data_IF_830042794597
#
_entry.id   IF_830042794597
#
_cell.length_a   1.000
_cell.length_b   1.000
_cell.length_c   1.000
_cell.angle_alpha   90.00
_cell.angle_beta   90.00
_cell.angle_gamma   90.00
#
_symmetry.space_group_name_H-M   'P 1'
#
loop_
_entity.id
_entity.type
_entity.pdbx_description
1 polymer ?
#
# COMPACT_ATOMS: atom_id res chain seq x y z
N UNK A 1 -1.88 13.94 -23.59
CA UNK A 1 -1.66 12.56 -22.79
C UNK A 1 -1.41 12.81 -21.14
N UNK A 2 -3.06 12.72 -20.18
CA UNK A 2 -3.18 11.03 -20.49
C UNK A 2 -4.66 11.84 -19.55
N UNK A 3 -5.52 10.96 -20.21
CA UNK A 3 -7.00 11.32 -19.07
C UNK A 3 -7.36 10.11 -18.82
N UNK A 4 -6.76 9.70 -17.82
CA UNK A 4 -7.13 8.49 -16.75
C UNK A 4 -7.73 8.82 -15.56
N UNK A 5 -7.57 10.45 -14.92
CA UNK A 5 -8.46 10.03 -13.23
C UNK A 5 -9.41 11.32 -13.30
N UNK A 6 -10.31 11.05 -14.13
CA UNK A 6 -11.57 12.08 -13.37
C UNK A 6 -12.48 10.79 -13.03
N UNK A 7 -12.10 10.62 -11.50
CA UNK A 7 -12.35 9.37 -11.41
C UNK A 7 -13.35 9.87 -10.03
N UNK A 8 -14.83 9.17 -10.56
CA UNK A 8 -15.81 9.53 -9.88
C UNK A 8 -15.90 9.19 -8.35
N UNK A 9 -16.15 10.26 -7.65
CA UNK A 9 -16.21 10.04 -6.21
C UNK A 9 -16.71 8.61 -5.31
N UNK A 10 -17.45 7.79 -5.86
CA UNK A 10 -18.03 6.40 -5.72
C UNK A 10 -16.95 5.56 -6.35
N UNK A 11 -15.82 5.77 -7.73
CA UNK A 11 -14.98 4.98 -7.57
C UNK A 11 -13.95 4.96 -6.43
N UNK A 12 -13.57 6.12 -6.62
CA UNK A 12 -12.72 6.52 -5.79
C UNK A 12 -12.87 5.85 -3.99
N UNK A 13 -13.93 5.58 -3.38
CA UNK A 13 -14.38 4.60 -2.26
C UNK A 13 -13.96 3.48 -3.01
N UNK A 14 -14.75 2.51 -3.83
CA UNK A 14 -14.36 1.46 -4.58
C UNK A 14 -12.98 1.27 -4.25
N UNK A 15 -11.78 1.98 -4.88
CA UNK A 15 -10.48 1.35 -4.99
C UNK A 15 -9.72 1.28 -3.62
N UNK A 16 -10.16 2.54 -2.60
CA UNK A 16 -9.42 2.31 -1.09
C UNK A 16 -10.11 1.35 0.10
N UNK A 17 -11.79 0.76 -0.70
CA UNK A 17 -12.19 -0.67 -0.31
C UNK A 17 -11.39 -2.04 -0.61
N UNK A 18 -11.21 -2.02 -1.95
CA UNK A 18 -9.93 -2.67 -2.46
C UNK A 18 -8.53 -2.56 -1.88
N UNK A 19 -8.42 -1.72 -1.94
CA UNK A 19 -6.74 -1.75 -0.78
C UNK A 19 -6.97 -2.28 0.58
N UNK A 20 -7.63 -1.89 1.04
CA UNK A 20 -8.51 -2.32 2.80
C UNK A 20 -8.88 -3.26 2.30
N UNK A 21 -9.30 -4.25 2.00
CA UNK A 21 -10.03 -5.68 2.01
C UNK A 21 -8.76 -6.55 1.49
N UNK A 22 -7.94 -6.30 0.36
CA UNK A 22 -6.37 -6.78 -0.07
C UNK A 22 -5.36 -6.71 1.23
N UNK A 23 -5.27 -5.46 1.64
CA UNK A 23 -4.30 -5.58 3.01
C UNK A 23 -4.63 -6.65 4.54
N UNK A 24 -6.36 -6.24 4.57
CA UNK A 24 -6.94 -7.35 5.37
C UNK A 24 -6.76 -8.52 5.41
N UNK A 25 -6.99 -9.25 3.83
CA UNK A 25 -6.77 -10.40 3.56
C UNK A 25 -5.57 -10.98 4.30
N UNK A 26 -4.28 -9.80 3.24
CA UNK A 26 -2.58 -10.48 3.86
C UNK A 26 -2.31 -10.50 5.33
N UNK A 27 -2.64 -9.65 6.58
CA UNK A 27 -2.46 -9.42 7.68
C UNK A 27 -3.64 -10.61 8.14
N UNK A 28 -4.64 -11.01 8.02
CA UNK A 28 -5.10 -12.39 8.50
C UNK A 28 -4.48 -13.41 8.27
N UNK A 29 -4.44 -13.77 6.85
CA UNK A 29 -3.17 -14.97 6.31
C UNK A 29 -2.03 -14.83 6.91
N UNK A 30 -1.91 -13.90 7.59
CA UNK A 30 -0.36 -14.04 8.38
C UNK A 30 -0.80 -14.48 9.71
N UNK A 31 -1.71 -13.59 10.61
CA UNK A 31 -1.96 -14.22 11.64
C UNK A 31 -2.36 -15.43 11.61
N UNK A 32 -3.40 -16.30 10.73
CA UNK A 32 -3.66 -17.52 10.38
C UNK A 32 -2.42 -18.39 10.66
N UNK A 33 -1.51 -18.16 10.09
CA UNK A 33 -0.26 -18.84 10.00
C UNK A 33 0.76 -18.57 11.00
N UNK A 34 0.17 -17.77 12.01
CA UNK A 34 1.10 -17.45 13.18
C UNK A 34 1.02 -18.55 14.41
N UNK A 35 1.94 -19.12 15.14
CA UNK A 35 1.81 -19.82 15.89
C UNK A 35 0.95 -19.85 17.32
N UNK A 36 0.02 -20.58 17.35
CA UNK A 36 -0.86 -20.45 18.36
C UNK A 36 -2.38 -19.17 18.30
N UNK A 37 -2.13 -19.05 16.58
CA UNK A 37 -4.02 -18.48 16.27
C UNK A 37 -5.00 -19.00 16.56
N UNK A 38 -4.92 -20.89 16.74
CA UNK A 38 -6.06 -21.05 17.18
C UNK A 38 -6.75 -20.85 18.75
N UNK A 39 -5.87 -20.07 19.66
CA UNK A 39 -5.64 -19.83 20.78
C UNK A 39 -5.89 -18.22 20.93
N UNK A 40 -5.97 -17.86 19.91
CA UNK A 40 -6.50 -16.38 19.95
C UNK A 40 -7.90 -15.81 19.61
N UNK A 41 -8.51 -15.01 19.99
CA UNK A 41 -9.90 -14.50 20.12
C UNK A 41 -9.70 -14.04 18.42
N UNK A 42 -10.52 -14.72 17.59
CA UNK A 42 -11.22 -14.53 16.28
C UNK A 42 -11.53 -13.39 16.00
N UNK A 43 -12.30 -12.50 16.58
CA UNK A 43 -13.32 -11.51 16.61
C UNK A 43 -12.07 -10.11 16.76
N UNK A 44 -11.03 -10.59 18.06
CA UNK A 44 -10.00 -9.16 18.30
C UNK A 44 -8.92 -9.48 17.05
N UNK A 45 -8.78 -10.59 16.81
CA UNK A 45 -7.66 -10.63 15.12
C UNK A 45 -8.31 -10.11 14.11
N UNK A 46 -9.78 -9.90 13.85
CA UNK A 46 -10.40 -9.38 12.64
C UNK A 46 -10.36 -7.97 13.08
N UNK A 47 -10.55 -7.68 14.13
CA UNK A 47 -10.67 -5.73 14.53
C UNK A 47 -9.23 -5.67 14.25
N UNK A 48 -8.23 -6.23 15.15
CA UNK A 48 -7.06 -5.96 14.89
C UNK A 48 -6.17 -5.89 13.33
N UNK A 49 -6.61 -6.81 12.55
CA UNK A 49 -6.02 -6.50 11.05
C UNK A 49 -6.88 -5.47 10.30
N UNK A 50 -8.48 -5.19 10.40
CA UNK A 50 -8.89 -3.82 10.17
C UNK A 50 -8.33 -2.78 10.28
N UNK A 51 -7.95 -2.45 11.33
CA UNK A 51 -6.94 -1.14 12.03
C UNK A 51 -6.01 -1.37 11.37
N UNK A 52 -5.04 -2.37 11.55
CA UNK A 52 -3.57 -2.40 10.87
C UNK A 52 -3.71 -1.57 9.67
N UNK A 53 -4.89 -2.20 8.74
CA UNK A 53 -4.58 -1.88 7.24
C UNK A 53 -4.78 -0.63 7.38
N UNK A 54 -6.27 0.25 7.94
CA UNK A 54 -6.59 1.83 8.10
C UNK A 54 -4.83 2.14 8.40
N UNK A 55 -4.56 2.13 8.88
CA UNK A 55 -3.13 2.44 9.66
C UNK A 55 -2.38 2.93 8.62
N UNK A 56 -2.08 1.32 8.04
CA UNK A 56 -0.83 1.67 7.53
C UNK A 56 -1.08 2.53 5.56
N UNK A 57 -1.98 2.16 5.74
CA UNK A 57 -2.54 3.13 4.31
C UNK A 57 -2.70 4.36 4.61
N UNK A 58 -3.30 4.76 5.84
CA UNK A 58 -3.10 6.31 6.43
C UNK A 58 -1.59 6.89 6.66
N UNK A 59 -0.70 6.45 7.21
CA UNK A 59 0.52 6.86 7.41
C UNK A 59 1.14 7.26 6.01
N UNK A 60 1.27 6.21 5.23
CA UNK A 60 2.12 5.95 3.72
C UNK A 60 1.38 7.53 2.88
N UNK A 61 -0.37 7.63 2.86
CA UNK A 61 -1.05 8.59 2.43
C UNK A 61 -0.57 9.99 3.43
N UNK A 62 -0.46 10.19 4.23
CA UNK A 62 0.14 11.35 5.06
C UNK A 62 1.39 11.93 5.06
N UNK A 63 2.17 10.64 5.07
CA UNK A 63 3.79 10.90 4.65
C UNK A 63 4.22 11.44 3.47
N UNK A 64 3.46 11.57 2.22
CA UNK A 64 3.42 11.73 0.96
C UNK A 64 3.11 13.11 0.86
N UNK A 65 1.63 13.38 1.43
CA UNK A 65 1.14 14.88 1.83
C UNK A 65 1.98 15.64 2.40
N UNK A 66 2.93 15.57 3.59
CA UNK A 66 3.25 16.23 4.19
C UNK A 66 4.51 16.82 3.20
N UNK A 67 5.00 15.58 2.20
CA UNK A 67 6.45 15.59 1.21
C UNK A 67 5.53 16.67 0.42
N UNK A 68 4.55 16.82 0.21
CA UNK A 68 4.13 17.35 -1.02
C UNK A 68 3.02 18.77 -0.72
N UNK A 69 3.49 19.34 0.81
CA UNK A 69 2.48 20.73 1.50
C UNK A 69 2.78 21.42 0.71
N UNK A 70 4.13 21.98 -0.27
CA UNK A 70 4.12 22.96 -1.08
C UNK A 70 3.48 22.75 -2.22
N UNK A 71 3.60 22.17 -2.88
CA UNK A 71 2.67 22.36 -3.91
C UNK A 71 1.22 23.05 -4.09
N UNK A 72 1.10 23.49 -5.14
CA UNK A 72 -0.22 24.18 -5.38
C UNK A 72 -1.38 23.67 -6.30
N UNK A 73 -1.26 22.80 -6.74
CA UNK A 73 -2.07 22.03 -7.35
C UNK A 73 -2.60 20.74 -6.62
N UNK A 74 -3.97 20.71 -6.92
CA UNK A 74 -4.59 19.33 -6.09
C UNK A 74 -4.56 18.07 -6.71
N UNK A 75 -3.16 17.85 -5.67
CA UNK A 75 -2.36 16.10 -6.20
C UNK A 75 -3.55 14.89 -5.37
N UNK A 76 -4.66 15.05 -4.44
CA UNK A 76 -5.04 14.51 -3.56
C UNK A 76 -5.77 12.78 -3.76
N UNK A 77 -6.69 13.22 -4.67
CA UNK A 77 -6.79 12.42 -5.16
C UNK A 77 -6.08 11.01 -6.18
N UNK A 78 -5.41 11.64 -7.45
CA UNK A 78 -4.44 11.27 -7.86
C UNK A 78 -3.40 10.37 -7.11
N UNK A 79 -2.93 10.88 -5.57
CA UNK A 79 -2.31 10.57 -4.90
C UNK A 79 -2.93 9.38 -4.36
N UNK A 80 -3.90 9.32 -3.46
CA UNK A 80 -4.52 8.37 -2.76
C UNK A 80 -4.89 7.13 -3.94
N UNK A 81 -5.02 7.22 -5.10
CA UNK A 81 -5.66 6.19 -5.59
C UNK A 81 -4.49 5.45 -6.35
N UNK A 82 -3.24 6.17 -6.28
CA UNK A 82 -1.90 5.83 -6.85
C UNK A 82 -1.43 4.46 -5.78
N UNK A 83 -1.79 5.01 -4.53
CA UNK A 83 -1.36 4.09 -3.35
C UNK A 83 -2.20 2.93 -3.26
N UNK A 84 -3.34 3.35 -3.13
CA UNK A 84 -4.52 2.49 -2.91
C UNK A 84 -4.33 1.51 -3.91
N UNK A 85 -3.96 1.76 -5.41
CA UNK A 85 -3.94 0.72 -6.47
C UNK A 85 -2.59 -0.37 -6.25
N UNK A 86 -1.47 0.52 -5.60
CA UNK A 86 -0.34 -0.49 -5.87
C UNK A 86 -0.22 -1.13 -4.47
N UNK A 87 -0.85 -0.73 -3.55
CA UNK A 87 -0.73 -1.48 -2.19
C UNK A 87 -1.97 -2.84 -2.28
N UNK A 88 -2.71 -2.21 -3.20
CA UNK A 88 -3.93 -3.85 -3.23
C UNK A 88 -2.65 -4.86 -4.00
N UNK A 89 -1.95 -4.45 -5.26
CA UNK A 89 -1.23 -5.66 -5.76
C UNK A 89 -0.34 -6.01 -5.04
N UNK A 90 0.53 -5.64 -4.42
CA UNK A 90 1.64 -5.74 -3.18
C UNK A 90 0.92 -6.50 -2.55
N UNK A 91 0.07 -6.03 -1.83
CA UNK A 91 -0.54 -7.47 -0.85
C UNK A 91 -1.40 -8.35 -1.50
N UNK A 92 -2.08 -8.61 -2.59
CA UNK A 92 -2.57 -9.67 -3.28
C UNK A 92 -0.96 -10.42 -3.61
N UNK A 93 -0.25 -9.72 -4.18
CA UNK A 93 0.92 -10.65 -4.11
C UNK A 93 1.83 -11.10 -3.11
N UNK A 94 1.56 -10.30 -1.96
CA UNK A 94 1.97 -11.29 -1.07
C UNK A 94 1.09 -12.78 -0.25
N UNK A 95 -0.30 -12.42 -0.39
CA UNK A 95 -1.08 -13.06 0.17
C UNK A 95 -1.03 -14.56 -1.24
N UNK A 96 -0.47 -14.51 -2.11
CA UNK A 96 -0.60 -15.87 -2.89
C UNK A 96 0.79 -16.34 -2.41
N UNK A 97 1.67 -15.33 -1.88
CA UNK A 97 3.03 -16.27 -1.72
C UNK A 97 3.35 -17.07 -0.40
N UNK A 98 2.18 -15.74 0.48
CA UNK A 98 1.88 -17.11 1.59
C UNK A 98 1.10 -17.91 1.94
N UNK A 99 -0.17 -18.25 0.83
CA UNK A 99 -0.99 -19.35 0.67
C UNK A 99 -0.23 -20.37 0.20
N UNK A 100 0.99 -20.11 -0.55
CA UNK A 100 1.72 -21.14 -1.97
C UNK A 100 2.49 -21.44 -0.70
N UNK A 101 3.25 -20.83 -0.12
CA UNK A 101 4.31 -21.63 0.42
C UNK A 101 4.04 -22.14 2.05
N UNK A 102 2.92 -21.44 2.42
CA UNK A 102 2.39 -21.79 4.17
C UNK A 102 3.40 -21.19 4.83
N UNK A 103 4.23 -20.25 4.50
CA UNK A 103 4.92 -19.63 5.66
C UNK A 103 4.85 -17.77 5.63
N UNK A 104 5.29 -17.65 6.49
CA UNK A 104 4.62 -16.35 6.63
C UNK A 104 6.12 -15.77 6.54
N UNK A 105 7.38 -16.12 6.35
CA UNK A 105 8.75 -15.27 6.41
C UNK A 105 9.13 -16.18 5.28
N UNK A 106 8.95 -15.20 3.89
CA UNK A 106 10.04 -15.91 2.75
C UNK A 106 10.42 -14.31 2.50
N UNK A 107 11.74 -14.31 3.39
CA UNK A 107 12.35 -13.22 3.11
C UNK A 107 13.20 -12.92 1.13
N UNK A 108 12.89 -13.51 0.19
CA UNK A 108 13.39 -13.90 -1.26
C UNK A 108 11.90 -13.00 -1.22
N UNK A 109 10.85 -13.79 -0.91
CA UNK A 109 9.73 -13.39 -2.49
C UNK A 109 9.33 -11.79 -1.11
N UNK A 110 9.09 -11.39 -0.14
CA UNK A 110 9.36 -10.12 0.63
C UNK A 110 9.75 -9.22 0.05
N UNK A 111 11.23 -9.37 -0.19
CA UNK A 111 12.12 -8.65 -1.00
C UNK A 111 11.58 -8.10 -2.56
N UNK A 112 11.23 -9.10 -3.43
CA UNK A 112 10.37 -9.07 -4.78
C UNK A 112 9.43 -8.71 -4.86
N UNK A 113 8.66 -8.89 -3.89
CA UNK A 113 7.37 -7.71 -3.57
C UNK A 113 7.38 -6.85 -3.06
N UNK A 114 8.24 -6.06 -1.96
CA UNK A 114 8.47 -5.12 -1.75
C UNK A 114 8.76 -4.12 -3.07
N UNK A 115 10.20 -4.65 -4.00
CA UNK A 115 10.68 -3.99 -5.28
C UNK A 115 9.35 -3.91 -6.16
N UNK A 116 8.74 -4.62 -6.45
CA UNK A 116 7.43 -4.65 -6.90
C UNK A 116 6.32 -3.57 -7.03
N UNK A 117 6.05 -3.09 -5.56
CA UNK A 117 4.83 -2.71 -5.00
C UNK A 117 5.87 -0.96 -4.74
N UNK A 118 6.90 -1.12 -4.03
CA UNK A 118 7.34 0.66 -4.03
C UNK A 118 8.08 1.29 -5.59
N UNK A 119 8.34 -0.02 -7.01
CA UNK A 119 8.64 0.47 -7.76
C UNK A 119 7.38 1.13 -8.88
N UNK A 120 6.52 0.30 -8.16
CA UNK A 120 4.95 0.54 -9.10
C UNK A 120 4.92 2.29 -8.17
N UNK A 121 5.07 2.38 -7.20
CA UNK A 121 4.37 3.55 -6.22
C UNK A 121 5.10 4.55 -6.94
N UNK A 122 6.75 4.45 -7.20
CA UNK A 122 7.39 5.17 -7.80
C UNK A 122 7.38 5.61 -8.93
N UNK A 123 7.05 4.52 -9.76
CA UNK A 123 6.97 4.91 -11.58
C UNK A 123 5.39 5.58 -11.62
N UNK A 124 4.21 5.52 -11.19
CA UNK A 124 3.19 5.43 -11.33
C UNK A 124 2.87 6.93 -10.73
N UNK A 125 3.25 7.32 -9.40
CA UNK A 125 3.61 8.39 -9.00
C UNK A 125 4.15 9.80 -10.22
N UNK A 126 5.43 9.02 -10.71
CA UNK A 126 6.45 10.10 -11.59
C UNK A 126 5.28 10.67 -12.47
N UNK A 127 4.82 9.53 -13.01
CA UNK A 127 3.74 9.61 -14.08
C UNK A 127 2.56 10.46 -14.14
N UNK A 128 2.01 9.88 -13.08
CA UNK A 128 -0.06 10.70 -13.06
C UNK A 128 0.23 11.76 -12.15
N UNK A 129 1.41 11.83 -11.79
CA UNK A 129 1.02 13.24 -10.41
C UNK A 129 1.47 14.61 -11.31
N UNK A 130 0.74 15.56 -11.45
CA UNK A 130 1.01 17.13 -11.83
C UNK A 130 1.72 17.94 -11.06
N UNK A 131 2.81 17.40 -10.33
CA UNK A 131 3.72 18.24 -9.52
C UNK A 131 5.03 18.58 -10.00
N UNK A 132 5.61 19.32 -9.50
CA UNK A 132 6.96 19.82 -9.84
C UNK A 132 8.14 19.23 -9.66
N UNK A 133 9.27 19.00 -10.54
CA UNK A 133 10.10 18.41 -10.91
C UNK A 133 10.45 17.87 -9.37
N UNK A 134 10.60 18.93 -8.37
CA UNK A 134 11.37 18.51 -7.58
C UNK A 134 10.96 17.69 -6.59
N UNK A 135 9.56 18.06 -6.71
CA UNK A 135 8.39 16.93 -5.66
C UNK A 135 8.71 15.62 -6.16
N UNK A 136 8.67 15.71 -7.33
CA UNK A 136 8.26 14.55 -8.22
C UNK A 136 9.67 13.31 -7.46
N UNK A 137 11.35 13.84 -7.71
CA UNK A 137 12.27 13.48 -6.99
C UNK A 137 12.06 13.29 -5.27
N UNK A 138 11.58 14.17 -4.88
CA UNK A 138 11.27 14.13 -3.59
C UNK A 138 10.35 12.65 -2.79
N UNK A 139 9.29 12.45 -3.61
CA UNK A 139 8.12 11.17 -3.65
C UNK A 139 8.79 9.93 -3.56
N UNK A 140 9.99 9.90 -4.85
CA UNK A 140 11.02 9.07 -4.91
C UNK A 140 11.71 8.33 -4.04
N UNK A 141 12.84 9.59 -3.81
CA UNK A 141 13.66 9.29 -2.73
C UNK A 141 12.65 8.48 -0.90
N UNK A 142 11.39 9.12 -0.82
CA UNK A 142 10.62 8.58 0.06
C UNK A 142 10.00 7.23 -0.20
N UNK A 143 9.98 7.07 -1.37
CA UNK A 143 9.66 5.82 -1.50
C UNK A 143 10.62 4.47 -1.42
N UNK A 144 11.77 4.87 -2.02
CA UNK A 144 13.23 4.18 -1.30
C UNK A 144 13.23 4.08 -0.29
N UNK A 145 13.44 5.24 0.59
CA UNK A 145 13.15 4.81 2.28
C UNK A 145 12.40 4.36 2.68
N UNK A 146 10.97 4.06 2.38
CA UNK A 146 9.92 3.29 3.29
C UNK A 146 9.68 1.62 2.82
N UNK A 147 10.45 1.44 1.53
CA UNK A 147 10.87 0.45 0.87
C UNK A 147 12.35 -0.26 1.75
N UNK A 148 13.29 0.63 1.71
CA UNK A 148 14.31 0.14 2.80
C UNK A 148 13.57 -0.32 4.55
N UNK A 149 12.75 0.61 5.00
CA UNK A 149 12.22 0.55 6.15
C UNK A 149 11.05 -0.74 6.23
N UNK A 150 10.34 -1.17 5.51
CA UNK A 150 9.63 -2.42 5.10
C UNK A 150 10.01 -3.50 5.31
N UNK A 151 11.40 -3.91 5.07
CA UNK A 151 12.26 -5.28 5.11
C UNK A 151 12.33 -5.32 6.00
N UNK A 152 12.62 -4.16 8.02
CA UNK A 152 12.77 -4.67 8.51
C UNK A 152 11.52 -4.84 9.67
#
# INVERSE_FOLDING_TARGET
MGILYKVKRSSLIGVILIALITQFTAVYCNLVLSTGFEKMNKFLVIFLALVAAAIYLAIVYYVYKLILKKETVDYNQTLIVNIAITFAIGTILQTIVMLSTQAVTNTLANVLIGVIQFGLIGWINWTSLEISRQSKINISVWTVILFVLALF
#
